data_IF_400415925162
#
_entry.id   IF_400415925162
#
_cell.length_a   1.000
_cell.length_b   1.000
_cell.length_c   1.000
_cell.angle_alpha   90.00
_cell.angle_beta   90.00
_cell.angle_gamma   90.00
#
_symmetry.space_group_name_H-M   'P 1'
#
loop_
_entity.id
_entity.type
_entity.pdbx_description
1 polymer ?
#
# COMPACT_ATOMS: atom_id res chain seq x y z
N UNK A 1 6.21 4.90 -20.44
CA UNK A 1 7.20 3.92 -19.36
C UNK A 1 8.63 4.66 -19.83
N UNK A 2 8.65 5.53 -21.48
CA UNK A 2 10.17 4.99 -22.10
C UNK A 2 10.59 6.57 -21.66
N UNK A 3 10.69 6.93 -20.43
CA UNK A 3 11.17 8.18 -19.65
C UNK A 3 11.60 7.97 -18.97
N UNK A 4 11.40 6.92 -18.34
CA UNK A 4 11.67 6.91 -16.64
C UNK A 4 13.11 5.09 -17.07
N UNK A 5 14.40 5.52 -15.84
CA UNK A 5 15.37 4.26 -15.90
C UNK A 5 14.77 3.08 -15.12
N UNK A 6 14.14 3.59 -14.06
CA UNK A 6 13.56 2.54 -12.94
C UNK A 6 12.72 2.94 -12.27
N UNK A 7 11.95 2.51 -11.47
CA UNK A 7 10.71 2.63 -10.86
C UNK A 7 11.20 1.83 -9.05
N UNK A 8 10.61 2.52 -8.04
CA UNK A 8 10.65 1.81 -6.40
C UNK A 8 9.25 1.60 -6.31
N UNK A 9 8.61 0.45 -6.32
CA UNK A 9 7.37 0.31 -6.47
C UNK A 9 7.18 -1.05 -4.68
N UNK A 10 6.01 -0.96 -4.61
CA UNK A 10 4.98 -1.33 -3.64
C UNK A 10 6.11 -0.85 -1.94
N UNK A 11 6.36 0.31 -1.49
CA UNK A 11 6.97 0.99 -1.10
C UNK A 11 8.53 1.01 -0.76
N UNK A 12 9.02 0.18 -1.96
CA UNK A 12 10.53 -0.53 -1.93
C UNK A 12 10.56 -2.03 -2.14
N UNK A 13 9.59 -2.54 -1.63
CA UNK A 13 9.68 -3.83 -1.77
C UNK A 13 10.05 -4.62 -3.14
N UNK A 14 9.50 -4.10 -4.09
CA UNK A 14 9.91 -4.16 -5.53
C UNK A 14 10.53 -3.02 -6.43
N UNK A 15 11.98 -2.90 -7.15
CA UNK A 15 12.68 -1.77 -7.47
C UNK A 15 12.80 -2.68 -8.88
N UNK A 16 12.56 -1.99 -10.03
CA UNK A 16 13.12 -2.03 -11.32
C UNK A 16 14.74 -0.67 -11.52
N UNK A 17 15.50 -1.46 -12.63
CA UNK A 17 16.03 -0.43 -13.32
C UNK A 17 16.56 -0.91 -14.14
N UNK A 18 16.53 -0.37 -15.70
CA UNK A 18 17.10 -0.85 -17.06
C UNK A 18 16.87 -2.49 -17.35
N UNK A 19 15.52 -2.29 -17.26
CA UNK A 19 14.56 -3.54 -17.14
C UNK A 19 15.13 -4.95 -16.59
N UNK A 20 15.44 -4.76 -15.67
CA UNK A 20 16.19 -5.48 -14.49
C UNK A 20 15.31 -5.42 -13.34
N UNK A 21 14.80 -6.25 -12.18
CA UNK A 21 14.61 -6.45 -11.29
C UNK A 21 15.77 -6.51 -10.01
N UNK A 22 15.61 -5.57 -8.79
CA UNK A 22 16.87 -4.95 -8.17
C UNK A 22 16.47 -5.77 -7.23
N UNK A 23 15.31 -5.64 -7.15
CA UNK A 23 15.03 -5.53 -5.39
C UNK A 23 13.54 -6.32 -5.78
N UNK A 24 13.46 -7.53 -5.37
CA UNK A 24 12.07 -8.39 -4.78
C UNK A 24 12.08 -9.10 -3.88
N UNK A 25 11.45 -8.59 -2.91
CA UNK A 25 10.92 -9.06 -1.20
C UNK A 25 9.59 -8.68 -1.42
N UNK A 26 8.70 -9.96 -0.94
CA UNK A 26 7.35 -9.79 -1.00
C UNK A 26 7.06 -9.93 0.87
N UNK A 27 6.09 -9.99 1.20
CA UNK A 27 5.79 -10.28 2.66
C UNK A 27 6.05 -12.26 3.06
N UNK A 28 6.22 -12.50 4.08
CA UNK A 28 6.25 -13.80 4.33
C UNK A 28 4.92 -14.13 3.98
N UNK A 29 4.22 -15.06 3.20
CA UNK A 29 3.28 -15.80 3.39
C UNK A 29 2.10 -15.74 4.48
N UNK A 30 2.96 -16.85 5.82
CA UNK A 30 2.48 -16.73 6.99
C UNK A 30 2.26 -15.71 7.70
N UNK A 31 3.03 -14.18 7.51
CA UNK A 31 2.63 -13.17 8.10
C UNK A 31 1.85 -12.48 7.64
N UNK A 32 1.93 -12.34 6.67
CA UNK A 32 0.60 -11.68 5.70
C UNK A 32 -0.35 -12.26 5.91
N UNK A 33 -0.98 -13.73 5.57
CA UNK A 33 -2.28 -13.97 6.16
C UNK A 33 -2.30 -14.04 7.67
N UNK A 34 -1.12 -14.03 8.42
CA UNK A 34 -1.55 -13.88 10.38
C UNK A 34 -2.09 -12.42 10.26
N UNK A 35 -1.31 -11.28 9.63
CA UNK A 35 -2.00 -9.96 9.88
C UNK A 35 -3.24 -9.96 9.44
N UNK A 36 -3.11 -10.41 8.01
CA UNK A 36 -4.89 -10.32 7.91
C UNK A 36 -6.00 -11.14 8.72
N UNK A 37 -5.99 -11.83 8.66
CA UNK A 37 -6.48 -12.51 9.72
C UNK A 37 -6.80 -11.99 10.98
N UNK A 38 -5.79 -11.18 11.47
CA UNK A 38 -5.89 -10.31 12.90
C UNK A 38 -6.70 -9.22 12.85
N UNK A 39 -6.54 -8.62 11.56
CA UNK A 39 -7.40 -7.30 11.01
C UNK A 39 -9.09 -7.75 10.86
N UNK A 40 -9.08 -8.81 10.20
CA UNK A 40 -10.48 -9.28 9.27
C UNK A 40 -11.42 -9.89 10.61
N UNK A 41 -10.70 -10.47 11.91
CA UNK A 41 -11.29 -10.60 13.37
C UNK A 41 -11.77 -9.34 13.20
N UNK A 42 -11.77 -8.46 13.83
CA UNK A 42 -12.06 -7.08 14.20
C UNK A 42 -13.09 -6.33 13.17
N UNK A 43 -12.88 -6.79 11.96
CA UNK A 43 -13.83 -5.91 11.21
C UNK A 43 -12.91 -5.27 10.04
N UNK A 44 -11.81 -4.95 10.08
CA UNK A 44 -10.96 -4.39 9.30
C UNK A 44 -11.15 -5.14 8.03
N UNK A 45 -11.27 -3.90 7.04
CA UNK A 45 -11.17 -4.73 5.73
C UNK A 45 -9.78 -4.41 4.79
N UNK A 46 -9.07 -5.19 4.14
CA UNK A 46 -7.84 -5.63 3.66
C UNK A 46 -8.32 -5.63 1.92
N UNK A 47 -6.98 -5.19 1.54
CA UNK A 47 -6.62 -4.67 -0.18
C UNK A 47 -5.78 -5.16 0.22
N UNK A 48 -5.38 -6.46 -0.64
CA UNK A 48 -3.92 -7.00 -0.71
C UNK A 48 -3.61 -6.90 -2.04
N UNK A 49 -2.09 -5.91 -2.48
CA UNK A 49 -1.17 -5.40 -3.19
C UNK A 49 0.04 -6.89 -3.77
N UNK A 50 -0.42 -7.28 -4.94
CA UNK A 50 0.74 -8.36 -5.31
C UNK A 50 1.40 -7.38 -6.50
N UNK A 51 2.34 -7.66 -7.38
CA UNK A 51 3.35 -7.16 -8.21
C UNK A 51 2.36 -6.82 -9.14
N UNK A 52 1.19 -7.91 -9.61
CA UNK A 52 0.53 -7.66 -11.16
C UNK A 52 -1.03 -7.64 -10.80
N UNK A 53 -1.32 -7.55 -9.65
CA UNK A 53 -2.62 -7.57 -9.39
C UNK A 53 -2.95 -6.90 -7.92
N UNK A 54 -4.01 -6.23 -7.90
CA UNK A 54 -4.50 -6.07 -6.21
C UNK A 54 -5.88 -6.66 -6.01
N UNK A 55 -6.26 -7.39 -4.45
CA UNK A 55 -7.26 -8.38 -4.18
C UNK A 55 -8.00 -7.59 -3.76
N UNK A 56 -9.58 -7.09 -3.07
CA UNK A 56 -10.31 -6.50 -2.51
C UNK A 56 -11.80 -7.11 -1.90
N UNK A 57 -12.29 -6.46 -1.04
CA UNK A 57 -13.44 -6.70 -1.14
C UNK A 57 -14.54 -6.33 -1.33
N UNK A 58 -15.86 -6.44 -1.99
CA UNK A 58 -16.83 -5.59 -2.34
C UNK A 58 -16.90 -4.26 -1.28
N UNK A 59 -17.13 -3.90 -0.46
CA UNK A 59 -17.40 -2.76 0.86
C UNK A 59 -16.03 -2.25 0.56
N UNK A 60 -14.81 -2.22 0.48
CA UNK A 60 -13.71 -1.66 0.43
C UNK A 60 -13.82 -0.62 -1.13
N UNK A 61 -14.47 -0.96 -2.14
CA UNK A 61 -14.68 -0.49 -3.32
C UNK A 61 -15.97 0.94 -2.75
N UNK A 62 -17.54 -0.29 -2.14
CA UNK A 62 -18.23 1.12 -1.86
C UNK A 62 -17.92 2.06 -1.17
N UNK A 63 -17.13 1.55 0.12
CA UNK A 63 -16.56 2.67 0.93
C UNK A 63 -16.00 4.06 0.26
N UNK A 64 -14.95 3.68 -0.54
CA UNK A 64 -14.29 4.63 -1.56
C UNK A 64 -15.31 4.99 -2.09
N UNK A 65 -16.21 4.70 -2.65
CA UNK A 65 -17.52 5.60 -3.39
C UNK A 65 -17.92 6.26 -2.30
N UNK A 66 -18.66 6.00 -1.56
CA UNK A 66 -19.42 6.38 -0.51
C UNK A 66 -18.60 7.84 0.03
N UNK A 67 -17.28 7.74 0.39
CA UNK A 67 -16.15 8.84 0.67
C UNK A 67 -16.42 9.89 -0.51
N UNK A 68 -16.40 9.32 -1.76
CA UNK A 68 -16.63 10.46 -2.83
C UNK A 68 -17.90 11.20 -3.15
N UNK A 69 -18.69 10.34 -2.66
CA UNK A 69 -20.13 10.99 -2.72
C UNK A 69 -20.54 11.64 -1.92
N UNK A 70 -19.96 11.76 -0.58
CA UNK A 70 -20.85 12.69 0.43
C UNK A 70 -19.54 13.95 0.57
N UNK A 71 -19.01 14.17 -0.16
CA UNK A 71 -17.91 15.21 -0.06
C UNK A 71 -17.40 16.28 -1.21
N UNK A 72 -18.17 17.61 -1.69
CA UNK A 72 -17.85 18.64 -2.34
C UNK A 72 -16.55 19.18 -1.47
N UNK A 73 -15.53 19.29 -1.00
CA UNK A 73 -14.36 19.18 0.22
C UNK A 73 -13.20 18.58 -1.21
N UNK A 74 -12.24 19.56 -0.79
CA UNK A 74 -10.89 18.87 -1.76
C UNK A 74 -10.39 17.54 -0.92
N UNK A 75 -10.58 16.27 -1.87
CA UNK A 75 -9.96 15.36 -1.48
C UNK A 75 -8.15 15.69 -0.55
N UNK A 76 -7.66 14.58 -0.26
CA UNK A 76 -6.65 14.48 0.09
C UNK A 76 -5.22 14.21 -1.34
N UNK A 77 -4.33 14.27 -1.67
CA UNK A 77 -3.63 13.77 -2.57
C UNK A 77 -3.93 12.56 -2.99
N UNK A 78 -3.76 11.56 -1.64
CA UNK A 78 -3.62 10.33 -1.93
C UNK A 78 -4.95 9.51 -2.48
N UNK A 79 -6.53 10.08 -1.32
CA UNK A 79 -7.50 9.86 -2.37
C UNK A 79 -8.07 10.36 -3.24
N UNK A 80 -7.19 11.55 -3.63
CA UNK A 80 -7.51 11.91 -5.04
C UNK A 80 -6.78 10.62 -6.12
N UNK A 81 -5.64 10.51 -5.95
CA UNK A 81 -5.13 9.51 -7.02
C UNK A 81 -5.46 8.23 -6.76
N UNK A 82 -5.96 7.93 -5.86
CA UNK A 82 -6.70 6.90 -5.61
C UNK A 82 -8.19 6.40 -6.85
N UNK A 83 -8.63 7.69 -6.25
CA UNK A 83 -10.10 8.17 -7.10
C UNK A 83 -9.40 7.62 -8.61
N UNK A 84 -8.62 8.50 -9.37
CA UNK A 84 -7.86 8.69 -10.90
C UNK A 84 -7.63 7.56 -11.10
N UNK A 85 -7.10 6.67 -9.99
CA UNK A 85 -6.72 4.92 -10.56
C UNK A 85 -7.88 4.35 -10.82
N UNK A 86 -9.12 4.29 -10.09
CA UNK A 86 -10.07 3.53 -10.52
C UNK A 86 -10.70 3.89 -11.52
N UNK A 87 -10.56 5.39 -11.98
CA UNK A 87 -12.02 5.69 -12.83
C UNK A 87 -10.50 5.15 -14.51
N UNK A 88 -9.18 5.23 -14.08
CA UNK A 88 -8.50 4.75 -15.46
C UNK A 88 -8.61 3.79 -15.44
N UNK A 89 -9.40 2.48 -14.98
CA UNK A 89 -9.66 1.48 -14.76
C UNK A 89 -8.11 0.44 -14.14
N UNK A 90 -8.17 0.89 -12.96
CA UNK A 90 -7.45 0.03 -12.02
C UNK A 90 -8.56 -0.98 -11.61
N UNK A 91 -8.21 -2.19 -11.51
CA UNK A 91 -9.36 -3.46 -11.82
C UNK A 91 -8.90 -3.79 -10.07
N UNK A 92 -9.46 -4.05 -9.20
CA UNK A 92 -9.62 -4.32 -7.92
C UNK A 92 -10.64 -5.89 -7.89
N UNK A 93 -9.44 -6.86 -8.06
CA UNK A 93 -9.91 -8.53 -8.16
C UNK A 93 -10.71 -8.60 -7.11
N UNK A 94 -11.76 -9.45 -7.13
CA UNK A 94 -12.56 -10.23 -5.82
C UNK A 94 -11.42 -11.00 -5.16
N UNK A 95 -11.45 -10.72 -3.51
CA UNK A 95 -10.46 -11.07 -2.64
C UNK A 95 -10.55 -12.98 -2.89
N UNK A 96 -11.66 -13.58 -3.63
CA UNK A 96 -11.74 -14.56 -3.86
C UNK A 96 -10.97 -15.68 -5.15
N UNK A 97 -10.16 -14.42 -5.71
CA UNK A 97 -9.54 -14.81 -6.83
C UNK A 97 -8.01 -15.10 -6.29
N UNK A 98 -7.47 -14.15 -5.25
CA UNK A 98 -6.69 -14.60 -4.91
C UNK A 98 -5.78 -15.71 -4.41
N UNK A 99 -4.88 -16.81 -4.95
CA UNK A 99 -4.37 -17.79 -5.04
C UNK A 99 -3.13 -17.89 -4.69
N UNK A 100 -2.70 -16.98 -3.52
CA UNK A 100 -1.83 -16.98 -2.76
C UNK A 100 -0.30 -15.99 -3.62
N UNK A 101 -0.84 -15.27 -4.37
CA UNK A 101 0.16 -14.09 -5.45
C UNK A 101 1.17 -14.09 -4.05
N UNK A 102 2.47 -13.61 -4.54
CA UNK A 102 3.43 -12.71 -3.77
C UNK A 102 2.60 -10.95 -3.34
N UNK A 103 2.46 -11.47 -1.80
CA UNK A 103 1.80 -9.99 -1.54
C UNK A 103 3.48 -8.99 -0.87
N UNK A 104 3.04 -7.50 -1.47
CA UNK A 104 4.35 -6.78 -0.96
C UNK A 104 3.77 -5.29 -0.11
N UNK A 105 2.30 -5.17 -0.12
CA UNK A 105 1.76 -4.48 0.69
C UNK A 105 -0.11 -4.69 0.91
N UNK A 106 -0.72 -4.60 2.04
CA UNK A 106 -1.78 -4.85 2.83
C UNK A 106 -2.23 -3.43 2.94
N UNK A 107 -3.27 -2.53 2.21
CA UNK A 107 -4.22 -1.67 2.38
C UNK A 107 -4.99 -1.94 3.19
N UNK A 108 -5.71 -1.10 4.33
CA UNK A 108 -6.55 -1.18 5.55
C UNK A 108 -7.68 -0.20 5.37
N UNK A 109 -8.65 -0.43 5.77
CA UNK A 109 -9.86 0.39 6.06
C UNK A 109 -10.24 -0.27 7.69
N UNK A 110 -10.24 0.54 8.85
CA UNK A 110 -10.80 0.16 9.59
C UNK A 110 -12.14 1.06 10.86
N UNK A 111 -12.76 0.85 10.94
CA UNK A 111 -14.35 1.51 11.51
C UNK A 111 -13.38 2.49 12.88
N UNK A 112 -12.57 2.00 13.82
CA UNK A 112 -11.96 2.72 14.87
C UNK A 112 -10.71 2.36 15.01
N UNK A 113 -9.63 3.33 15.31
CA UNK A 113 -8.30 2.73 15.65
C UNK A 113 -7.70 1.59 16.70
N UNK A 114 -9.03 1.31 17.97
CA UNK A 114 -9.21 0.31 18.86
C UNK A 114 -8.81 -1.10 17.89
N UNK A 115 -9.91 -1.46 16.25
CA UNK A 115 -10.05 -2.36 15.79
C UNK A 115 -8.29 -3.10 14.68
N UNK A 116 -7.41 -2.33 15.13
CA UNK A 116 -6.18 -2.37 14.72
C UNK A 116 -4.57 -2.79 15.95
N UNK A 117 -5.51 -2.71 17.32
CA UNK A 117 -4.87 -2.79 18.51
C UNK A 117 -4.40 -4.45 18.27
N UNK A 118 -5.35 -5.25 18.25
CA UNK A 118 -4.28 -6.93 17.72
C UNK A 118 -3.91 -6.97 16.97
N UNK A 119 -3.98 -6.88 15.66
CA UNK A 119 -2.80 -7.00 14.64
C UNK A 119 -1.42 -5.93 15.41
N UNK A 120 -1.71 -4.55 15.65
CA UNK A 120 -0.25 -3.68 16.03
C UNK A 120 0.49 -4.85 16.81
N UNK A 121 -0.13 -5.52 18.01
CA UNK A 121 0.31 -6.31 19.70
C UNK A 121 1.20 -7.11 18.73
N UNK A 122 0.34 -7.71 17.73
CA UNK A 122 1.25 -9.08 17.04
C UNK A 122 2.30 -8.79 16.02
N UNK A 123 2.01 -8.03 15.44
CA UNK A 123 2.68 -7.99 14.39
C UNK A 123 3.58 -6.57 13.83
N UNK A 124 3.67 -5.59 15.22
CA UNK A 124 4.54 -4.21 14.95
C UNK A 124 5.59 -4.48 15.04
N UNK A 125 6.66 -5.77 14.94
CA UNK A 125 7.90 -5.77 15.00
C UNK A 125 8.59 -6.24 13.73
N UNK A 126 7.20 -6.93 12.67
CA UNK A 126 7.50 -7.24 11.31
C UNK A 126 6.96 -6.05 10.35
N UNK A 127 5.51 -5.19 10.54
CA UNK A 127 5.12 -4.18 9.85
C UNK A 127 5.47 -2.89 10.13
N UNK A 128 5.60 -2.40 9.24
CA UNK A 128 4.82 -0.69 10.13
C UNK A 128 3.36 -0.61 9.20
N UNK A 129 2.92 0.10 10.27
CA UNK A 129 1.44 0.09 10.34
C UNK A 129 1.13 2.08 9.67
N UNK A 130 1.30 2.08 8.67
CA UNK A 130 0.98 3.74 8.28
C UNK A 130 -0.17 4.21 8.43
N UNK A 131 -0.67 4.79 9.17
CA UNK A 131 -2.12 5.31 9.20
C UNK A 131 -1.99 6.55 8.95
N UNK A 132 -2.97 7.02 8.11
CA UNK A 132 -3.63 8.00 7.35
C UNK A 132 -5.39 8.43 8.10
N UNK A 133 -4.98 9.09 8.97
CA UNK A 133 -6.33 10.00 9.66
C UNK A 133 -6.61 11.14 8.80
N UNK A 134 -7.86 10.33 7.79
CA UNK A 134 -8.66 11.77 7.31
C UNK A 134 -9.57 12.05 8.20
N UNK A 135 -8.95 12.92 9.31
CA UNK A 135 -9.38 13.82 9.54
C UNK A 135 -10.51 14.56 9.22
N UNK A 136 -11.63 14.48 9.65
CA UNK A 136 -13.08 15.47 9.07
C UNK A 136 -13.55 15.25 8.07
N UNK A 137 -13.45 14.39 7.21
CA UNK A 137 -14.08 13.74 6.22
C UNK A 137 -14.99 12.88 6.03
N UNK A 138 -14.39 11.77 6.87
CA UNK A 138 -14.84 10.57 6.63
C UNK A 138 -15.54 9.40 8.35
N UNK A 139 -16.70 10.48 8.89
CA UNK A 139 -16.86 10.15 9.84
C UNK A 139 -15.95 9.05 11.04
N UNK A 140 -14.42 9.56 11.13
CA UNK A 140 -14.00 8.50 12.10
C UNK A 140 -12.85 7.51 11.63
N UNK A 141 -13.05 7.31 10.39
CA UNK A 141 -12.16 5.97 9.80
C UNK A 141 -10.86 6.04 9.62
N UNK A 142 -10.52 4.96 10.02
CA UNK A 142 -8.52 4.80 9.86
C UNK A 142 -8.49 4.11 8.79
N UNK A 143 -7.89 4.78 7.87
CA UNK A 143 -7.02 3.62 6.62
C UNK A 143 -5.92 4.02 7.06
N UNK A 144 -4.97 2.78 6.36
CA UNK A 144 -3.79 2.94 6.08
C UNK A 144 -2.95 1.41 5.46
N UNK A 145 -1.84 1.29 5.17
CA UNK A 145 -0.92 0.19 4.61
C UNK A 145 -0.09 -0.15 6.09
N UNK A 146 0.00 -1.61 5.50
CA UNK A 146 0.59 -2.46 6.09
C UNK A 146 2.42 -2.47 4.95
N UNK A 147 3.51 -1.97 5.77
CA UNK A 147 4.74 -1.87 4.83
C UNK A 147 5.45 -2.86 5.83
N UNK A 148 6.42 -4.24 5.27
CA UNK A 148 7.59 -4.67 5.77
C UNK A 148 8.63 -4.02 6.15
N UNK A 149 9.12 -4.07 7.42
CA UNK A 149 10.13 -3.51 7.92
C UNK A 149 11.63 -4.11 7.44
N UNK A 150 11.74 -4.70 6.54
CA UNK A 150 12.62 -5.39 5.68
C UNK A 150 13.18 -4.40 4.39
N UNK A 151 12.56 -2.87 4.22
CA UNK A 151 12.81 -2.20 3.23
C UNK A 151 11.93 -0.86 3.05
N UNK A 152 12.17 0.10 2.38
CA UNK A 152 11.52 1.74 2.92
C UNK A 152 11.79 2.11 1.44
N UNK A 153 11.20 3.24 0.68
CA UNK A 153 11.51 3.37 -0.43
C UNK A 153 13.12 4.08 -0.52
N UNK A 154 13.36 4.48 0.75
CA UNK A 154 14.63 5.00 0.78
C UNK A 154 15.64 3.85 0.20
N UNK A 155 15.69 2.70 0.59
CA UNK A 155 16.51 1.57 0.21
C UNK A 155 15.78 1.08 -1.09
N UNK A 156 14.82 1.30 -1.71
CA UNK A 156 14.54 1.21 -3.28
C UNK A 156 14.98 2.50 -3.98
N UNK A 157 15.33 3.47 -3.40
CA UNK A 157 16.42 4.37 -4.26
C UNK A 157 18.03 4.08 -4.39
N UNK A 158 18.23 3.50 -3.01
CA UNK A 158 19.90 3.24 -3.24
C UNK A 158 20.25 2.25 -3.95
N UNK A 159 18.95 1.21 -4.34
CA UNK A 159 19.32 0.06 -4.57
C UNK A 159 19.74 0.68 -6.47
N UNK A 160 18.66 1.70 -6.96
CA UNK A 160 18.83 2.19 -8.36
C UNK A 160 20.23 3.03 -8.15
N UNK A 161 20.64 3.71 -7.24
CA UNK A 161 22.00 4.71 -7.38
C UNK A 161 23.15 3.54 -7.21
N UNK A 162 23.12 2.59 -6.30
CA UNK A 162 24.02 1.29 -6.86
C UNK A 162 23.97 0.63 -7.69
N UNK A 163 23.13 0.24 -8.79
CA UNK A 163 23.17 -0.13 -9.83
C UNK A 163 23.69 1.04 -11.10
N UNK A 164 23.43 2.09 -10.75
CA UNK A 164 23.71 3.00 -12.06
C UNK A 164 25.00 3.96 -11.47
N UNK A 165 25.61 2.99 -10.44
CA UNK A 165 27.02 3.74 -10.00
C UNK A 165 27.16 5.10 -9.83
N UNK A 166 26.37 5.37 -9.27
CA UNK A 166 26.24 6.67 -8.35
C UNK A 166 25.92 6.25 -6.83
N UNK A 167 25.55 8.04 -6.25
CA UNK A 167 25.37 7.76 -4.43
C UNK A 167 24.08 8.64 -4.38
N UNK A 168 23.37 7.90 -3.40
CA UNK A 168 22.22 9.37 -2.57
C UNK A 168 22.25 10.71 -2.91
N UNK A 169 23.58 11.14 -2.91
CA UNK A 169 23.94 12.57 -2.82
C UNK A 169 23.96 13.20 -3.97
N UNK A 170 24.25 12.51 -5.01
CA UNK A 170 23.59 12.59 -6.55
C UNK A 170 22.21 12.81 -6.92
N UNK A 171 21.30 12.63 -6.31
CA UNK A 171 19.71 12.39 -6.42
C UNK A 171 19.58 13.95 -5.93
N UNK A 172 18.46 14.16 -6.51
CA UNK A 172 16.96 15.32 -5.77
C UNK A 172 16.01 14.49 -6.27
N UNK A 173 14.72 14.55 -4.58
CA UNK A 173 14.03 14.30 -4.59
C UNK A 173 12.85 15.32 -5.14
N UNK A 174 12.00 15.02 -5.57
CA UNK A 174 10.28 15.69 -5.57
C UNK A 174 9.44 15.18 -4.77
N UNK A 175 8.58 15.65 -3.83
CA UNK A 175 7.41 14.95 -3.39
C UNK A 175 6.45 15.95 -3.05
N UNK A 176 5.14 15.55 -2.63
CA UNK A 176 4.18 16.58 -2.32
C UNK A 176 3.20 16.21 -0.32
N UNK A 177 4.26 14.96 0.20
CA UNK A 177 3.74 14.66 1.47
C UNK A 177 5.04 14.95 2.19
#
# INVERSE_FOLDING_TARGET
>A
HSCFAGAVCSAGGYVLCDGKTLVDIPMEPQQAEGVRAALERHGVECTLEARDATFGGSKMTERWKFIHKKNDAPLNSEAERWRKAMEEGMSILPLSDYKGEPLYKIVFIADHESDLAEAKRLYADQFVFCESKLDRLTDGFVNGELINRKFDKGTGIKAICDHLGCTLADTIGFGDS
#
